data_IF_470547233914
#
_entry.id   IF_470547233914
#
_cell.length_a   1.000
_cell.length_b   1.000
_cell.length_c   1.000
_cell.angle_alpha   90.00
_cell.angle_beta   90.00
_cell.angle_gamma   90.00
#
_symmetry.space_group_name_H-M   'P 1'
#
loop_
_entity.id
_entity.type
_entity.pdbx_description
1 polymer ?
#
# COMPACT_ATOMS: atom_id res chain seq x y z
N UNK A 1 20.85 -12.23 -15.01
CA UNK A 1 20.40 -11.47 -14.24
C UNK A 1 19.83 -9.66 -15.20
N UNK A 2 18.54 -10.25 -15.47
CA UNK A 2 17.66 -9.19 -16.80
C UNK A 2 18.25 -7.92 -15.51
N UNK A 3 18.59 -6.95 -16.48
CA UNK A 3 18.68 -5.71 -15.82
C UNK A 3 17.93 -5.02 -15.17
N UNK A 4 17.76 -4.31 -14.38
CA UNK A 4 16.57 -3.68 -13.99
C UNK A 4 16.42 -2.61 -15.00
N UNK A 5 14.50 -2.22 -14.94
CA UNK A 5 14.41 -0.73 -15.85
C UNK A 5 14.79 0.13 -15.55
N UNK A 6 14.91 0.99 -16.04
CA UNK A 6 15.14 2.56 -15.18
C UNK A 6 14.23 2.94 -15.11
N UNK A 7 13.89 3.97 -14.65
CA UNK A 7 12.47 4.54 -13.86
C UNK A 7 12.25 5.72 -14.01
N UNK A 8 11.33 6.65 -14.56
CA UNK A 8 10.79 7.62 -14.99
C UNK A 8 9.71 7.94 -13.47
N UNK A 9 10.06 9.20 -13.17
CA UNK A 9 9.37 9.68 -12.13
C UNK A 9 8.57 10.84 -12.31
N UNK A 10 6.89 11.64 -12.36
CA UNK A 10 6.14 12.38 -12.34
C UNK A 10 5.71 12.72 -10.86
N UNK A 11 5.63 13.88 -10.76
CA UNK A 11 4.15 14.65 -9.81
C UNK A 11 2.84 15.60 -10.67
N UNK A 12 1.67 15.11 -10.37
CA UNK A 12 1.00 15.45 -11.14
C UNK A 12 -0.84 15.20 -10.27
N UNK A 13 -1.89 15.94 -10.83
CA UNK A 13 -3.15 15.59 -9.65
C UNK A 13 -4.26 14.70 -10.37
N UNK A 14 -4.69 13.99 -9.66
CA UNK A 14 -6.05 13.49 -10.49
C UNK A 14 -7.04 14.18 -9.67
N UNK A 15 -8.20 14.57 -10.49
CA UNK A 15 -9.85 15.32 -10.13
C UNK A 15 -10.79 14.93 -10.52
N UNK A 16 -11.62 14.83 -9.86
CA UNK A 16 -12.83 13.98 -10.00
C UNK A 16 -13.87 14.72 -9.03
N UNK A 17 -15.09 14.83 -9.30
CA UNK A 17 -15.92 15.56 -7.98
C UNK A 17 -15.86 16.85 -7.43
N UNK A 18 -14.80 17.41 -7.88
CA UNK A 18 -14.27 18.69 -7.46
C UNK A 18 -13.20 18.86 -5.95
N UNK A 19 -12.91 17.42 -6.48
CA UNK A 19 -12.12 17.02 -5.35
C UNK A 19 -10.32 16.97 -6.03
N UNK A 20 -9.32 17.23 -6.42
CA UNK A 20 -8.27 16.75 -6.37
C UNK A 20 -7.11 16.32 -5.46
N UNK A 21 -6.32 15.26 -6.11
CA UNK A 21 -5.46 14.47 -5.19
C UNK A 21 -4.22 14.00 -6.01
N UNK A 22 -3.35 14.83 -5.38
CA UNK A 22 -1.67 14.50 -5.73
C UNK A 22 -1.28 13.44 -5.42
N UNK A 23 0.01 13.08 -6.28
CA UNK A 23 0.59 11.98 -6.59
C UNK A 23 1.75 12.31 -7.21
N UNK A 24 2.67 11.32 -6.63
CA UNK A 24 4.00 10.95 -7.08
C UNK A 24 3.86 9.13 -8.30
N UNK A 25 4.32 9.71 -9.27
CA UNK A 25 4.30 8.66 -9.90
C UNK A 25 5.64 8.24 -10.51
N UNK A 26 5.90 6.65 -10.16
CA UNK A 26 7.33 6.41 -10.62
C UNK A 26 6.86 5.00 -11.25
N UNK A 27 7.35 5.07 -12.89
CA UNK A 27 7.22 4.25 -13.82
C UNK A 27 8.50 3.16 -14.58
N UNK A 28 8.33 2.16 -14.62
CA UNK A 28 9.75 1.49 -15.52
C UNK A 28 9.52 2.11 -17.09
N UNK A 29 10.87 2.58 -17.36
CA UNK A 29 11.53 3.14 -18.57
C UNK A 29 10.67 1.99 -19.91
N UNK A 30 9.79 2.39 -21.09
CA UNK A 30 9.98 1.41 -21.98
C UNK A 30 8.85 0.71 -21.93
N UNK A 31 8.37 0.43 -21.22
CA UNK A 31 6.66 -0.53 -20.78
C UNK A 31 5.97 -0.36 -21.03
N UNK A 32 5.15 -0.36 -21.94
CA UNK A 32 3.90 -0.15 -22.92
C UNK A 32 2.54 -0.46 -21.91
N UNK A 33 2.61 -1.64 -21.26
CA UNK A 33 1.64 -1.76 -19.89
C UNK A 33 2.44 -2.44 -19.11
N UNK A 34 1.63 -2.19 -17.79
CA UNK A 34 2.13 -2.55 -16.68
C UNK A 34 0.85 -2.60 -15.72
N UNK A 35 0.68 -3.45 -14.66
CA UNK A 35 0.01 -3.31 -13.21
C UNK A 35 0.33 -2.43 -12.54
N UNK A 36 -0.89 -2.01 -12.39
CA UNK A 36 -0.36 -0.30 -11.35
C UNK A 36 -0.44 -0.90 -9.47
N UNK A 37 -0.15 0.12 -8.88
CA UNK A 37 0.45 -0.16 -7.93
C UNK A 37 0.06 1.02 -6.73
N UNK A 38 -1.73 1.23 -5.96
CA UNK A 38 -1.52 2.15 -5.12
C UNK A 38 -0.60 2.31 -4.26
N UNK A 39 0.08 3.43 -3.69
CA UNK A 39 0.94 3.31 -2.45
C UNK A 39 0.22 4.45 -1.12
N UNK A 40 0.09 4.02 0.05
CA UNK A 40 -0.52 5.00 1.11
C UNK A 40 0.09 5.42 1.63
N UNK A 41 0.96 7.07 2.02
CA UNK A 41 1.72 6.96 3.29
C UNK A 41 1.86 6.50 4.54
N UNK A 42 2.64 6.92 5.45
CA UNK A 42 2.61 7.29 6.54
C UNK A 42 1.96 7.75 7.42
N UNK A 43 1.50 8.16 8.55
CA UNK A 43 1.55 9.28 9.18
C UNK A 43 2.41 10.65 8.40
N UNK A 44 3.14 10.12 8.27
CA UNK A 44 4.49 11.54 8.00
C UNK A 44 3.95 12.27 6.85
N UNK A 45 2.55 11.96 6.03
CA UNK A 45 2.87 12.37 4.68
C UNK A 45 3.27 11.54 3.65
N UNK A 46 3.29 12.24 2.37
CA UNK A 46 3.88 11.75 0.90
C UNK A 46 5.23 12.36 1.19
N UNK A 47 6.06 11.57 1.38
CA UNK A 47 7.40 12.20 1.88
C UNK A 47 8.63 11.28 1.12
N UNK A 48 10.13 11.85 1.04
CA UNK A 48 11.33 11.01 -0.27
C UNK A 48 11.06 9.85 0.36
N UNK A 49 11.13 9.01 1.28
CA UNK A 49 10.67 7.48 1.48
C UNK A 49 10.11 6.96 0.52
N UNK A 50 8.66 7.29 1.06
CA UNK A 50 7.31 6.19 0.16
C UNK A 50 7.60 6.88 -0.97
N UNK A 51 8.24 7.73 -1.64
CA UNK A 51 8.64 8.30 -3.12
C UNK A 51 9.60 7.06 -3.88
N UNK A 52 10.50 6.76 -2.56
CA UNK A 52 11.77 5.96 -2.96
C UNK A 52 11.16 4.43 -3.36
N UNK A 53 10.30 4.13 -2.67
CA UNK A 53 9.05 2.68 -2.44
C UNK A 53 8.38 3.07 -3.64
N UNK A 54 7.99 4.02 -3.77
CA UNK A 54 7.35 3.81 -5.43
C UNK A 54 8.45 3.56 -6.67
N UNK A 55 9.41 3.86 -6.38
CA UNK A 55 10.08 4.36 -7.31
C UNK A 55 11.08 2.30 -7.16
N UNK A 56 10.50 1.63 -6.22
CA UNK A 56 11.54 0.43 -6.13
C UNK A 56 10.33 -0.40 -6.87
N UNK A 57 9.59 -0.39 -6.69
CA UNK A 57 7.91 -0.80 -7.33
C UNK A 57 8.27 -0.75 -8.54
N UNK A 58 8.52 0.11 -9.03
CA UNK A 58 9.06 0.84 -10.83
C UNK A 58 10.37 -0.21 -11.33
N UNK A 59 11.07 -0.48 -10.54
CA UNK A 59 12.12 -0.83 -10.37
C UNK A 59 11.69 -2.90 -11.06
N UNK A 60 10.88 -2.44 -10.22
CA UNK A 60 10.30 -4.35 -10.35
C UNK A 60 8.61 -4.49 -11.78
N UNK A 61 8.74 -3.54 -12.48
CA UNK A 61 7.77 -3.46 -13.50
C UNK A 61 6.56 -2.95 -12.88
N UNK A 62 6.08 -2.54 -11.82
CA UNK A 62 4.73 -1.98 -11.54
C UNK A 62 4.70 -0.21 -11.77
N UNK A 63 3.78 0.07 -12.59
CA UNK A 63 3.37 1.54 -12.22
C UNK A 63 2.60 1.74 -10.84
N UNK A 64 4.11 2.91 -10.01
CA UNK A 64 3.72 2.77 -8.55
C UNK A 64 2.81 4.04 -8.16
N UNK A 65 2.05 4.71 -8.07
CA UNK A 65 1.24 5.63 -7.65
C UNK A 65 1.13 5.82 -6.11
N UNK A 66 1.81 6.73 -5.86
CA UNK A 66 2.19 7.33 -4.17
C UNK A 66 1.15 8.43 -3.98
N UNK A 67 -0.30 8.44 -3.57
CA UNK A 67 -1.31 8.99 -3.07
C UNK A 67 -0.99 9.99 -2.06
N UNK A 68 -0.71 11.34 -2.26
CA UNK A 68 -0.75 11.95 -1.06
C UNK A 68 -2.45 12.40 -0.34
N UNK A 69 -2.36 12.00 1.18
CA UNK A 69 -3.69 12.13 1.62
C UNK A 69 -3.65 13.70 2.55
N UNK A 70 -2.48 14.31 2.44
CA UNK A 70 -2.13 15.76 3.22
C UNK A 70 -2.32 17.03 2.23
N UNK A 71 -2.96 16.90 1.27
CA UNK A 71 -2.58 18.13 0.29
C UNK A 71 -1.17 18.63 0.30
N UNK A 72 0.24 18.25 0.63
CA UNK A 72 1.15 18.87 -0.07
C UNK A 72 2.25 19.07 1.05
N UNK A 73 1.43 18.05 2.38
CA UNK A 73 1.81 18.41 3.76
C UNK A 73 2.61 17.45 3.61
N UNK A 74 3.88 17.29 4.39
CA UNK A 74 4.74 16.47 4.79
C UNK A 74 5.21 16.93 6.01
N UNK A 75 5.97 16.11 7.49
CA UNK A 75 6.16 16.19 8.56
C UNK A 75 7.24 15.29 8.98
N UNK A 76 8.41 15.63 9.79
CA UNK A 76 9.05 15.19 10.63
C UNK A 76 8.60 15.26 12.42
N UNK A 77 8.02 15.85 12.57
CA UNK A 77 7.35 15.98 13.91
C UNK A 77 6.26 15.48 14.46
N UNK A 78 6.54 14.53 15.32
CA UNK A 78 5.59 13.57 15.73
C UNK A 78 4.28 14.59 16.16
N UNK A 79 3.96 15.36 16.58
CA UNK A 79 2.71 15.95 16.91
C UNK A 79 1.98 16.29 15.83
N UNK A 80 3.43 17.09 14.81
CA UNK A 80 2.18 17.24 13.45
C UNK A 80 1.46 16.67 12.85
N UNK A 81 2.63 15.62 12.51
CA UNK A 81 2.03 14.35 12.37
C UNK A 81 0.42 13.41 12.85
N UNK A 82 0.87 13.54 14.11
CA UNK A 82 -0.36 13.36 14.87
C UNK A 82 -1.59 14.14 14.38
N UNK A 83 -1.82 15.73 14.51
CA UNK A 83 -2.28 16.16 14.39
C UNK A 83 -3.19 16.53 12.46
N UNK A 84 -2.05 16.13 11.73
CA UNK A 84 -2.86 15.79 10.32
C UNK A 84 -3.50 14.49 10.26
N UNK A 85 -3.23 13.40 10.72
CA UNK A 85 -3.12 11.94 10.84
C UNK A 85 -4.59 12.04 12.02
N UNK A 86 -5.13 12.93 12.78
CA UNK A 86 -6.17 13.12 13.75
C UNK A 86 -7.23 14.43 12.59
N UNK A 87 -6.47 14.80 11.84
CA UNK A 87 -7.78 15.80 10.91
C UNK A 87 -8.27 15.02 9.58
N UNK A 88 -7.65 14.20 9.27
CA UNK A 88 -7.87 12.57 8.15
C UNK A 88 -9.00 12.17 8.19
N UNK A 89 -10.10 12.75 7.91
CA UNK A 89 -11.08 11.57 7.95
C UNK A 89 -11.37 10.17 7.07
N UNK A 90 -11.56 9.50 7.64
CA UNK A 90 -11.54 8.25 7.14
C UNK A 90 -12.26 8.09 5.55
N UNK A 91 -13.58 8.69 5.48
CA UNK A 91 -14.42 8.76 4.38
C UNK A 91 -13.73 9.98 3.28
N UNK A 92 -12.77 11.01 3.59
CA UNK A 92 -12.65 11.91 2.88
C UNK A 92 -10.89 11.03 2.22
N UNK A 93 -10.08 10.38 2.81
CA UNK A 93 -8.78 9.34 2.62
C UNK A 93 -9.34 8.29 1.42
N UNK A 94 -10.43 7.56 1.79
CA UNK A 94 -10.93 6.85 0.58
C UNK A 94 -11.38 7.26 -0.37
N UNK A 95 -12.08 8.24 -0.38
CA UNK A 95 -12.37 8.64 -1.49
C UNK A 95 -11.44 8.97 -2.22
N UNK A 96 -10.23 10.15 -1.70
CA UNK A 96 -9.44 10.64 -2.96
C UNK A 96 -8.37 9.44 -2.73
N UNK A 97 -8.65 8.22 -2.34
CA UNK A 97 -7.71 7.05 -3.20
C UNK A 97 -8.69 6.45 -3.97
N UNK A 98 -9.92 6.64 -3.85
CA UNK A 98 -11.03 6.10 -5.25
C UNK A 98 -10.53 6.62 -6.38
N UNK A 99 -10.52 8.23 -6.23
CA UNK A 99 -10.10 9.03 -7.18
C UNK A 99 -8.84 8.32 -8.07
N UNK A 100 -7.91 7.91 -7.49
CA UNK A 100 -6.65 7.58 -7.98
C UNK A 100 -7.12 6.03 -9.04
N UNK A 101 -7.85 5.28 -8.00
CA UNK A 101 -8.16 3.81 -8.57
C UNK A 101 -8.82 4.04 -9.94
N UNK A 102 -9.87 5.12 -10.02
CA UNK A 102 -10.45 5.32 -10.99
C UNK A 102 -9.90 5.51 -12.18
N UNK A 103 -9.25 6.73 -11.94
CA UNK A 103 -8.24 7.44 -12.93
C UNK A 103 -6.74 6.11 -13.53
N UNK A 104 -6.53 5.29 -12.71
CA UNK A 104 -5.61 3.97 -12.98
C UNK A 104 -6.32 3.28 -13.81
N UNK A 105 -7.82 3.02 -13.57
CA UNK A 105 -8.43 1.98 -14.29
C UNK A 105 -8.82 2.00 -15.86
N UNK A 106 -8.55 4.35 -15.92
CA UNK A 106 -9.41 4.20 -17.14
C UNK A 106 -8.22 4.50 -18.12
N UNK A 107 -7.00 4.49 -17.40
CA UNK A 107 -5.70 4.08 -18.55
C UNK A 107 -5.02 3.11 -18.91
N UNK A 108 -5.39 3.20 -20.62
CA UNK A 108 -4.84 1.86 -21.38
C UNK A 108 -3.51 1.15 -21.21
N UNK A 109 -2.52 1.73 -20.33
CA UNK A 109 -1.24 0.83 -20.21
C UNK A 109 -1.96 0.31 -18.61
N UNK A 110 -2.72 -0.02 -18.08
CA UNK A 110 -2.82 0.11 -17.07
C UNK A 110 -3.65 -1.59 -17.14
N UNK A 111 -3.09 -2.72 -16.82
CA UNK A 111 -3.52 -3.89 -16.60
C UNK A 111 -4.12 -4.39 -15.20
N UNK A 112 -4.16 -4.07 -14.16
CA UNK A 112 -4.44 -4.31 -13.02
C UNK A 112 -4.37 -3.30 -12.41
N UNK A 113 -5.19 -3.33 -11.07
CA UNK A 113 -4.61 -2.58 -9.65
C UNK A 113 -4.84 -3.17 -8.49
N UNK A 114 -3.56 -3.26 -7.84
CA UNK A 114 -3.05 -3.63 -6.41
C UNK A 114 -3.32 -2.26 -5.88
N UNK A 115 -3.11 -2.24 -4.09
CA UNK A 115 -3.05 -1.56 -3.34
C UNK A 115 -2.04 -1.77 -1.88
N UNK A 116 -1.03 -1.25 -1.74
CA UNK A 116 -0.38 -0.95 -0.34
C UNK A 116 -0.25 0.10 0.61
N UNK A 117 0.15 0.18 1.50
CA UNK A 117 0.63 1.00 2.42
C UNK A 117 0.70 0.98 3.82
N UNK A 118 1.52 1.86 4.17
CA UNK A 118 2.36 1.59 5.36
C UNK A 118 1.64 2.70 6.88
N UNK A 119 1.59 1.90 8.05
CA UNK A 119 1.12 2.15 9.14
C UNK A 119 -0.16 2.88 9.07
N UNK A 120 -0.69 4.27 8.72
CA UNK A 120 -1.97 4.66 8.43
C UNK A 120 -2.35 4.14 7.15
N UNK A 121 -1.34 4.60 6.09
CA UNK A 121 -1.80 3.63 5.08
C UNK A 121 -2.02 2.33 4.94
N UNK A 122 -1.22 1.58 5.55
CA UNK A 122 -1.82 0.15 5.72
C UNK A 122 -3.09 -0.16 6.07
N UNK A 123 -3.88 1.17 6.69
CA UNK A 123 -5.13 1.19 7.55
C UNK A 123 -5.97 1.47 6.55
N UNK A 124 -5.75 2.33 5.29
CA UNK A 124 -6.92 2.66 4.28
C UNK A 124 -6.23 1.36 2.82
N UNK A 125 -4.86 1.18 2.97
CA UNK A 125 -5.36 -0.13 1.91
C UNK A 125 -5.98 -1.16 2.36
N UNK A 126 -6.12 -1.85 3.64
CA UNK A 126 -7.31 -2.63 4.20
C UNK A 126 -8.30 -2.44 3.28
N UNK A 127 -8.82 -1.09 4.47
CA UNK A 127 -9.85 -0.19 4.15
C UNK A 127 -10.53 -0.15 2.65
N UNK A 128 -9.92 0.18 1.69
CA UNK A 128 -10.12 -0.09 0.31
C UNK A 128 -10.33 -1.00 -0.56
N UNK A 129 -9.70 -2.10 -0.09
CA UNK A 129 -9.59 -3.58 -0.48
C UNK A 129 -10.95 -4.11 0.06
N UNK A 130 -11.70 -3.45 1.11
CA UNK A 130 -13.08 -4.18 1.57
C UNK A 130 -14.24 -3.30 0.71
N UNK A 131 -14.04 -2.03 0.24
CA UNK A 131 -15.16 -1.19 -0.15
C UNK A 131 -14.99 -1.00 -1.61
N UNK A 132 -13.66 -1.36 -2.20
CA UNK A 132 -13.54 -0.92 -4.00
C UNK A 132 -13.11 -1.95 -4.67
N UNK A 133 -13.18 -2.85 -5.53
CA UNK A 133 -12.46 -3.84 -6.20
C UNK A 133 -11.32 -3.12 -6.68
N UNK A 134 -10.01 -3.96 -6.11
CA UNK A 134 -8.85 -4.40 -6.37
C UNK A 134 -8.52 -5.53 -6.82
N UNK A 135 -7.24 -5.77 -7.76
CA UNK A 135 -7.09 -7.16 -7.84
C UNK A 135 -5.83 -7.87 -6.73
N UNK A 136 -5.12 -6.94 -6.17
CA UNK A 136 -4.46 -7.45 -4.51
C UNK A 136 -4.24 -6.11 -3.39
N UNK A 137 -4.22 -6.72 -2.18
CA UNK A 137 -4.23 -5.64 -1.26
C UNK A 137 -2.57 -6.02 -0.62
N UNK A 138 -2.17 -4.99 0.21
CA UNK A 138 -0.92 -5.68 0.61
C UNK A 138 -0.84 -4.43 2.19
N UNK A 139 -1.41 -4.56 2.86
CA UNK A 139 -1.24 -3.34 4.15
C UNK A 139 -0.05 -4.01 5.24
N UNK A 140 0.92 -3.37 5.39
CA UNK A 140 2.23 -3.14 6.59
C UNK A 140 1.67 -2.27 7.63
N UNK A 141 1.71 -3.10 8.95
CA UNK A 141 1.21 -2.98 9.91
C UNK A 141 0.01 -1.46 10.07
N UNK A 142 -1.25 -1.79 9.32
CA UNK A 142 -2.00 -0.87 9.42
C UNK A 142 -3.01 -1.59 10.96
N UNK A 143 -4.09 -0.62 10.98
CA UNK A 143 -4.90 -0.64 12.03
C UNK A 143 -6.12 -1.31 11.82
N UNK A 144 -6.47 -2.24 12.32
CA UNK A 144 -7.15 -3.18 12.09
C UNK A 144 -8.85 -3.07 12.61
N UNK A 145 -9.64 -2.79 11.86
CA UNK A 145 -11.53 -2.42 12.37
C UNK A 145 -11.63 -3.32 13.48
N UNK A 146 -12.37 -2.87 14.44
CA UNK A 146 -12.64 -3.20 15.44
C UNK A 146 -14.40 -4.22 15.14
N UNK A 147 -15.05 -3.15 14.03
CA UNK A 147 -16.10 -3.66 13.42
C UNK A 147 -15.13 -5.41 12.87
N UNK A 148 -14.82 -6.07 12.56
CA UNK A 148 -15.03 -7.24 11.31
C UNK A 148 -15.67 -7.66 10.10
N UNK A 149 -16.59 -7.02 10.69
CA UNK A 149 -18.00 -7.19 9.53
C UNK A 149 -17.57 -6.92 8.41
N UNK A 150 -16.50 -5.25 8.21
CA UNK A 150 -16.23 -5.14 7.32
C UNK A 150 -15.14 -5.88 6.38
N UNK A 151 -14.77 -7.02 7.14
CA UNK A 151 -13.63 -7.77 6.56
C UNK A 151 -14.32 -9.07 5.62
N UNK A 152 -15.58 -9.11 5.82
CA UNK A 152 -16.53 -9.59 5.34
C UNK A 152 -16.36 -9.24 3.58
N UNK A 153 -16.50 -8.03 3.37
CA UNK A 153 -16.38 -7.54 2.17
C UNK A 153 -15.55 -7.25 1.19
N UNK A 154 -14.13 -7.91 1.84
CA UNK A 154 -13.16 -7.91 0.89
C UNK A 154 -13.07 -8.60 -0.35
N UNK A 155 -12.56 -8.08 -1.63
CA UNK A 155 -12.96 -8.74 -2.23
C UNK A 155 -11.52 -9.16 -3.37
N UNK A 156 -10.27 -9.19 -2.59
CA UNK A 156 -9.34 -9.56 -3.52
C UNK A 156 -8.60 -10.54 -2.33
N UNK A 157 -7.35 -11.24 -2.95
CA UNK A 157 -6.79 -11.90 -2.47
C UNK A 157 -5.68 -10.70 -1.01
N UNK A 158 -5.18 -11.34 -0.19
CA UNK A 158 -4.74 -10.32 0.91
C UNK A 158 -2.92 -10.56 1.78
N UNK A 159 -2.13 -9.83 1.92
CA UNK A 159 -1.34 -10.12 2.44
C UNK A 159 -1.63 -9.25 3.49
N UNK A 160 -1.56 -9.59 4.90
CA UNK A 160 -1.39 -8.43 5.63
C UNK A 160 0.04 -8.71 6.78
N UNK A 161 1.04 -7.60 6.52
CA UNK A 161 2.50 -7.52 7.37
C UNK A 161 2.23 -6.83 8.47
N UNK A 162 2.80 -7.50 9.70
CA UNK A 162 3.13 -6.72 10.88
C UNK A 162 4.35 -7.43 11.40
N UNK A 163 4.60 -6.63 12.71
CA UNK A 163 5.68 -7.19 13.67
C UNK A 163 5.39 -7.55 14.94
N UNK A 164 5.96 -8.69 15.32
CA UNK A 164 5.31 -9.16 16.58
C UNK A 164 5.43 -8.30 18.06
N UNK A 165 6.39 -7.16 18.13
CA UNK A 165 6.91 -6.41 18.71
C UNK A 165 6.03 -4.54 18.65
N UNK A 166 4.94 -4.93 17.78
CA UNK A 166 4.64 -3.74 17.08
C UNK A 166 3.13 -3.38 19.09
N UNK A 167 3.57 -2.36 18.98
CA UNK A 167 2.49 -1.72 20.35
C UNK A 167 1.38 -1.25 19.93
N UNK A 168 0.58 -0.61 19.26
CA UNK A 168 0.23 -0.27 18.00
C UNK A 168 -0.87 -1.11 17.68
N UNK A 169 0.24 -1.70 16.32
CA UNK A 169 -1.18 -3.13 15.72
C UNK A 169 -0.48 -4.50 16.42
N UNK A 170 -0.86 -4.51 17.58
CA UNK A 170 -0.66 -5.51 18.35
C UNK A 170 -0.73 -7.08 17.82
N UNK A 171 -0.38 -7.64 18.60
CA UNK A 171 -0.62 -9.80 18.13
C UNK A 171 -2.20 -9.67 18.64
N UNK A 172 -2.36 -8.93 19.02
CA UNK A 172 -4.05 -9.48 19.46
C UNK A 172 -5.10 -8.48 17.93
N UNK A 173 -4.78 -7.44 17.96
CA UNK A 173 -5.49 -7.06 16.38
C UNK A 173 -5.03 -8.02 15.27
N UNK A 174 -3.72 -8.08 14.80
CA UNK A 174 -3.47 -9.34 13.66
C UNK A 174 -4.12 -10.40 14.03
N UNK A 175 -4.35 -11.14 15.35
CA UNK A 175 -5.21 -12.02 15.87
C UNK A 175 -6.20 -12.09 15.46
N UNK A 176 -6.95 -10.86 15.40
CA UNK A 176 -8.84 -10.50 15.05
C UNK A 176 -9.06 -10.22 13.71
N UNK A 177 -8.00 -9.95 12.63
CA UNK A 177 -7.91 -9.58 11.68
C UNK A 177 -7.94 -11.45 11.36
N UNK A 178 -6.68 -12.06 11.25
CA UNK A 178 -6.74 -13.44 10.87
C UNK A 178 -7.92 -14.51 11.22
N UNK A 179 -8.40 -14.43 12.11
CA UNK A 179 -10.04 -14.99 12.75
C UNK A 179 -11.14 -14.55 11.86
N UNK A 180 -10.84 -13.01 11.39
CA UNK A 180 -12.69 -12.40 10.71
C UNK A 180 -11.96 -12.96 9.10
N UNK A 181 -10.76 -13.08 8.80
CA UNK A 181 -10.50 -13.38 7.34
C UNK A 181 -10.91 -15.08 7.12
N UNK A 182 -10.34 -15.80 7.99
CA UNK A 182 -10.63 -17.10 8.17
C UNK A 182 -12.31 -17.28 8.28
N UNK A 183 -13.07 -16.70 9.56
CA UNK A 183 -14.48 -16.45 9.27
C UNK A 183 -15.29 -16.29 7.87
N UNK A 184 -14.41 -15.38 7.48
CA UNK A 184 -15.48 -14.78 5.87
C UNK A 184 -14.76 -15.79 5.00
N UNK A 185 -14.03 -16.94 5.35
CA UNK A 185 -13.36 -17.46 4.34
C UNK A 185 -12.41 -16.84 2.90
N UNK A 186 -11.60 -15.58 3.66
CA UNK A 186 -10.87 -14.71 2.27
C UNK A 186 -9.86 -15.29 1.90
N UNK A 187 -9.42 -15.51 1.26
CA UNK A 187 -7.74 -15.69 0.32
C UNK A 187 -7.01 -14.58 0.80
N UNK A 188 -6.50 -14.76 1.93
CA UNK A 188 -5.86 -13.98 2.35
C UNK A 188 -4.57 -14.84 3.78
N UNK A 189 -3.29 -14.34 4.14
CA UNK A 189 -2.37 -14.05 4.43
C UNK A 189 -2.00 -13.24 5.94
N UNK A 190 -1.76 -13.47 6.88
CA UNK A 190 -1.33 -12.71 7.98
C UNK A 190 0.00 -13.27 8.18
N UNK A 191 0.70 -11.93 7.84
CA UNK A 191 2.63 -12.58 8.21
C UNK A 191 3.08 -11.85 9.39
N UNK A 192 3.61 -12.26 10.26
CA UNK A 192 4.10 -11.68 11.69
C UNK A 192 5.32 -11.86 11.43
N UNK A 193 5.96 -10.83 11.63
CA UNK A 193 7.58 -10.96 11.55
C UNK A 193 7.78 -10.72 13.29
N UNK A 194 9.24 -12.03 13.22
CA UNK A 194 9.36 -12.04 14.88
C UNK A 194 10.27 -11.02 15.36
N UNK A 195 10.18 -10.37 16.13
CA UNK A 195 11.13 -9.26 17.05
C UNK A 195 10.64 -7.94 16.51
N UNK A 196 10.11 -8.06 15.11
CA UNK A 196 10.20 -6.81 14.39
C UNK A 196 8.93 -5.53 15.11
N UNK A 197 9.24 -4.32 15.24
CA UNK A 197 8.24 -3.20 15.80
C UNK A 197 7.70 -3.00 14.82
N UNK A 198 6.35 -1.73 15.05
CA UNK A 198 6.10 -0.96 14.65
C UNK A 198 7.29 -0.23 12.97
N UNK A 199 6.71 -0.33 11.54
CA UNK A 199 7.24 0.72 10.88
C UNK A 199 8.89 -0.10 10.76
N UNK A 200 8.83 -1.54 11.01
CA UNK A 200 10.56 -2.39 10.93
C UNK A 200 10.94 -2.41 9.05
N UNK A 201 9.89 -1.87 8.10
CA UNK A 201 10.22 -1.69 6.97
C UNK A 201 10.67 -0.36 6.54
N UNK A 202 11.03 0.19 7.44
CA UNK A 202 10.82 2.01 6.80
C UNK A 202 12.64 2.38 7.21
N UNK A 203 13.30 1.84 6.12
CA UNK A 203 14.82 2.25 6.26
C UNK A 203 14.53 4.19 6.82
N UNK A 204 14.51 4.80 6.40
CA UNK A 204 14.99 5.86 6.87
C UNK A 204 14.72 6.21 8.73
N UNK A 205 14.07 5.13 9.44
CA UNK A 205 14.33 5.14 10.93
C UNK A 205 14.90 4.12 11.26
N UNK A 206 16.39 4.15 11.44
CA UNK A 206 16.99 3.37 12.03
C UNK A 206 16.82 2.84 13.58
N UNK A 207 15.79 3.34 14.36
CA UNK A 207 15.23 3.33 15.36
C UNK A 207 14.12 1.97 15.49
N UNK A 208 13.78 1.63 14.61
CA UNK A 208 12.75 0.34 14.55
C UNK A 208 12.95 -0.23 13.01
N UNK A 209 14.10 0.42 12.06
CA UNK A 209 14.19 -0.91 10.61
C UNK A 209 15.22 -1.88 11.11
N UNK A 210 14.29 -3.00 10.87
CA UNK A 210 14.92 -4.43 11.01
C UNK A 210 15.38 -4.74 8.97
N UNK A 211 16.73 -4.71 8.68
CA UNK A 211 16.89 -5.13 7.80
C UNK A 211 16.24 -5.86 6.93
N UNK A 212 17.40 -7.56 7.54
CA UNK A 212 16.25 -9.07 7.28
C UNK A 212 15.30 -9.03 6.89
N UNK A 213 14.33 -8.34 8.26
CA UNK A 213 12.92 -8.50 7.99
C UNK A 213 12.59 -7.66 7.01
N UNK A 214 12.62 -6.69 6.52
CA UNK A 214 12.56 -5.12 5.47
C UNK A 214 13.13 -6.25 3.94
N UNK A 215 13.55 -7.07 3.76
CA UNK A 215 14.14 -7.56 2.50
C UNK A 215 13.40 -8.70 2.04
N UNK A 216 12.94 -9.32 3.10
CA UNK A 216 12.32 -10.81 3.41
C UNK A 216 10.90 -10.40 2.81
N UNK A 217 10.12 -9.09 3.99
CA UNK A 217 8.82 -8.57 3.54
C UNK A 217 8.74 -8.12 2.13
N UNK A 218 9.38 -7.39 1.76
CA UNK A 218 9.99 -6.40 0.42
C UNK A 218 9.89 -8.17 -1.01
N UNK A 219 10.68 -8.93 -1.05
CA UNK A 219 10.66 -10.38 -1.61
C UNK A 219 9.32 -11.01 -1.50
N UNK A 220 8.51 -11.50 -0.55
CA UNK A 220 7.24 -11.34 -0.40
C UNK A 220 6.20 -10.74 -1.06
N UNK A 221 6.39 -9.94 -0.85
CA UNK A 221 5.48 -8.71 -1.62
C UNK A 221 5.31 -8.63 -2.89
N UNK A 222 6.66 -8.67 -3.57
CA UNK A 222 6.47 -8.54 -5.22
C UNK A 222 6.32 -9.90 -5.45
N UNK A 223 6.62 -11.03 -4.98
CA UNK A 223 5.97 -12.62 -5.20
C UNK A 223 4.67 -12.52 -5.04
N UNK A 224 3.77 -11.77 -4.38
CA UNK A 224 2.60 -11.83 -4.23
C UNK A 224 1.68 -10.64 -4.87
N UNK A 225 2.00 -10.12 -5.04
CA UNK A 225 1.74 -8.46 -6.29
C UNK A 225 2.16 -9.56 -7.83
N UNK A 226 3.24 -10.10 -8.15
CA UNK A 226 3.36 -10.70 -9.50
C UNK A 226 2.17 -11.80 -9.18
N UNK A 227 1.99 -12.58 -8.57
CA UNK A 227 0.81 -13.42 -8.70
C UNK A 227 -0.26 -12.98 -8.95
N UNK A 228 -0.71 -12.18 -8.50
CA UNK A 228 -1.99 -12.09 -8.44
C UNK A 228 -2.36 -10.68 -9.71
N UNK A 229 -1.31 -9.71 -9.99
CA UNK A 229 -1.36 -8.61 -10.69
C UNK A 229 -1.17 -9.09 -12.80
N UNK A 230 -0.14 -10.14 -12.50
CA UNK A 230 -0.44 -10.72 -13.79
C UNK A 230 -0.63 -11.69 -14.36
N UNK A 231 -1.64 -11.80 -13.77
CA UNK A 231 -2.37 -13.16 -13.84
C UNK A 231 -3.04 -12.72 -15.79
N UNK A 232 -2.64 -13.57 -16.75
CA UNK A 232 -2.63 -13.26 -17.88
C UNK A 232 -1.51 -13.33 -18.59
N UNK A 233 -0.38 -12.50 -18.34
CA UNK A 233 1.19 -11.96 -19.62
C UNK A 233 1.32 -13.42 -19.32
N UNK A 234 1.54 -14.36 -18.64
CA UNK A 234 2.30 -15.84 -18.96
C UNK A 234 2.47 -16.62 -19.99
N UNK A 235 1.81 -16.33 -21.24
CA UNK A 235 1.50 -17.12 -21.94
C UNK A 235 1.89 -16.36 -23.84
N UNK A 236 2.98 -15.87 -23.51
CA UNK A 236 4.08 -15.09 -24.73
C UNK A 236 5.53 -14.84 -23.95
N UNK A 237 6.04 -15.92 -24.35
CA UNK A 237 7.71 -15.92 -24.21
C UNK A 237 8.20 -16.97 -25.01
#
# INVERSE_FOLDING_TARGET
MSKQPEVVTSKTSFSAEGKEVSVFIARPEGVEKAPAIIIVHEWWGLNPHIEDVAQRYAREGFIAVATDLYHGVSTKDHQEAAKLMGSLKPEDGLASLKIVLDYLRSMDEVTSVGVTGFCMGGTFALLLACQEKVEASVPFYGDVPVDTTVIGKLGCPLLFIGGEKDEWITLEKMNRLDTALKQYSKDAEVRVYKGASHAFFNDTRPDVFSKSDAEDAWRTVIEFFNRHLRKGQAAGA
#
